data_IF_273824384760
#
_entry.id   IF_273824384760
#
_cell.length_a   1.000
_cell.length_b   1.000
_cell.length_c   1.000
_cell.angle_alpha   90.00
_cell.angle_beta   90.00
_cell.angle_gamma   90.00
#
_symmetry.space_group_name_H-M   'P 1'
#
loop_
_entity.id
_entity.type
_entity.pdbx_description
1 polymer ?
#
# COMPACT_ATOMS: atom_id res chain seq x y z
N UNK A 1 7.87 -12.56 -2.83
CA UNK A 1 8.82 -11.64 -2.79
C UNK A 1 8.54 -10.13 -3.08
N UNK A 2 9.32 -9.26 -2.29
CA UNK A 2 9.26 -7.86 -2.69
C UNK A 2 10.67 -8.13 -3.67
N UNK A 3 10.19 -7.00 -5.09
CA UNK A 3 11.14 -6.90 -5.95
C UNK A 3 12.67 -6.22 -5.28
N UNK A 4 13.30 -7.10 -5.96
CA UNK A 4 15.03 -6.74 -5.10
C UNK A 4 14.99 -5.48 -5.10
N UNK A 5 15.59 -4.33 -3.75
CA UNK A 5 15.98 -3.64 -3.25
C UNK A 5 16.67 -2.81 -4.69
N UNK A 6 17.59 -3.47 -5.23
CA UNK A 6 18.32 -3.01 -6.52
C UNK A 6 17.53 -2.66 -7.85
N UNK A 7 16.52 -3.90 -7.96
CA UNK A 7 15.07 -3.58 -9.25
C UNK A 7 14.66 -2.28 -8.95
N UNK A 8 14.72 -1.67 -7.60
CA UNK A 8 13.53 -0.27 -6.95
C UNK A 8 14.20 0.42 -7.27
N UNK A 9 15.63 0.30 -6.84
CA UNK A 9 16.78 1.47 -7.32
C UNK A 9 16.52 1.81 -9.17
N UNK A 10 16.70 0.83 -10.09
CA UNK A 10 16.66 1.53 -11.02
C UNK A 10 15.45 1.78 -11.82
N UNK A 11 14.48 1.23 -11.22
CA UNK A 11 12.93 1.84 -11.72
C UNK A 11 12.80 2.70 -11.19
N UNK A 12 12.85 3.57 -10.10
CA UNK A 12 12.55 4.83 -9.69
C UNK A 12 13.54 5.68 -9.49
N UNK A 13 13.70 6.62 -10.77
CA UNK A 13 14.50 7.58 -10.85
C UNK A 13 15.28 8.44 -9.44
N UNK A 14 16.05 8.36 -9.06
CA UNK A 14 17.04 8.67 -8.04
C UNK A 14 16.83 8.61 -6.61
N UNK A 15 16.21 7.26 -6.48
CA UNK A 15 15.70 6.29 -4.94
C UNK A 15 17.05 6.54 -4.12
N UNK A 16 17.15 6.57 -2.89
CA UNK A 16 17.61 6.79 -2.11
C UNK A 16 17.51 5.92 -1.29
N UNK A 17 18.07 4.67 -1.32
CA UNK A 17 17.64 3.13 -0.01
C UNK A 17 17.97 3.39 1.33
N UNK A 18 16.88 3.70 2.10
CA UNK A 18 17.20 4.00 3.55
C UNK A 18 16.30 2.46 4.65
N UNK A 19 16.18 1.57 3.73
CA UNK A 19 15.16 0.58 4.15
C UNK A 19 16.03 -0.05 5.19
N UNK A 20 16.88 -0.10 4.73
CA UNK A 20 18.43 -1.69 5.12
C UNK A 20 17.94 -2.95 4.76
N UNK A 21 18.49 -3.86 5.20
CA UNK A 21 17.68 -5.21 5.11
C UNK A 21 16.25 -5.44 5.09
N UNK A 22 15.66 -5.74 3.91
CA UNK A 22 14.54 -5.96 3.54
C UNK A 22 14.12 -7.41 4.17
N UNK A 23 13.69 -8.17 4.83
CA UNK A 23 13.24 -9.65 4.72
C UNK A 23 11.98 -9.50 3.43
N UNK A 24 12.51 -11.38 3.03
CA UNK A 24 11.46 -11.25 2.06
C UNK A 24 10.35 -12.36 2.76
N UNK A 25 9.24 -12.05 2.25
CA UNK A 25 8.01 -12.44 2.62
C UNK A 25 6.80 -12.11 2.78
N UNK A 26 5.47 -12.41 2.69
CA UNK A 26 4.33 -12.06 2.85
C UNK A 26 4.44 -10.81 4.33
N UNK A 27 3.31 -9.62 3.76
CA UNK A 27 3.37 -8.37 4.76
C UNK A 27 1.77 -8.70 5.06
N UNK A 28 1.79 -8.48 6.20
CA UNK A 28 0.37 -8.74 6.91
C UNK A 28 0.00 -7.46 7.54
N UNK A 29 -1.12 -7.03 7.64
CA UNK A 29 -1.51 -5.44 8.63
C UNK A 29 -0.77 -5.22 9.90
N UNK A 30 -0.41 -4.41 10.07
CA UNK A 30 0.09 -3.71 11.65
C UNK A 30 1.80 -4.50 11.44
N UNK A 31 2.31 -5.04 10.44
CA UNK A 31 3.53 -5.28 10.08
C UNK A 31 4.85 -3.76 9.25
N UNK A 32 5.76 -3.92 9.61
CA UNK A 32 6.73 -3.00 8.80
C UNK A 32 6.98 -3.85 7.60
N UNK A 33 6.54 -2.99 6.09
CA UNK A 33 6.68 -3.09 4.89
C UNK A 33 8.02 -2.19 4.29
N UNK A 34 8.76 -2.19 3.23
CA UNK A 34 9.07 -1.33 2.55
C UNK A 34 8.09 -0.53 1.96
N UNK A 35 8.44 0.95 1.79
CA UNK A 35 7.52 1.40 0.66
C UNK A 35 8.14 3.20 0.34
N UNK A 36 8.08 3.43 -0.67
CA UNK A 36 8.90 4.54 -1.50
C UNK A 36 8.12 5.63 -0.86
N UNK A 37 8.55 6.96 -0.46
CA UNK A 37 8.07 8.17 -0.06
C UNK A 37 9.02 9.33 -0.75
N UNK A 38 8.19 10.56 -0.63
CA UNK A 38 9.00 11.71 -1.02
C UNK A 38 9.90 12.08 0.22
N UNK A 39 11.15 11.97 -0.26
CA UNK A 39 12.10 12.92 1.02
C UNK A 39 12.33 14.01 0.25
N UNK A 40 13.37 14.67 1.17
CA UNK A 40 13.89 16.20 0.91
C UNK A 40 14.81 15.87 -0.36
N UNK A 41 15.45 14.92 -0.27
CA UNK A 41 16.07 15.45 -1.46
C UNK A 41 15.80 14.29 -3.02
N UNK A 42 14.54 14.03 -2.89
CA UNK A 42 14.05 13.15 -3.88
C UNK A 42 12.99 12.07 -3.42
N UNK A 43 12.65 10.94 -4.43
CA UNK A 43 12.08 9.60 -3.17
C UNK A 43 13.03 8.48 -2.46
N UNK A 44 12.85 8.24 -1.49
CA UNK A 44 13.22 7.33 -0.55
C UNK A 44 12.81 6.07 -0.48
N UNK A 45 13.40 4.94 -0.35
CA UNK A 45 12.85 3.73 0.54
C UNK A 45 13.02 3.80 2.07
N UNK A 46 11.85 3.46 2.35
CA UNK A 46 11.65 3.29 3.92
C UNK A 46 11.20 2.15 4.68
N UNK A 47 11.18 1.78 6.04
CA UNK A 47 9.98 1.12 6.34
C UNK A 47 9.74 1.79 7.24
N UNK A 48 7.88 1.39 6.86
CA UNK A 48 6.37 1.77 7.43
C UNK A 48 5.60 0.79 8.14
N UNK A 49 5.05 0.97 8.94
CA UNK A 49 3.77 0.01 9.43
C UNK A 49 2.46 0.42 8.59
N UNK A 50 2.07 -1.00 8.35
CA UNK A 50 0.99 -1.24 7.58
C UNK A 50 -0.50 -0.66 8.66
N UNK A 51 -1.09 0.52 8.44
CA UNK A 51 -1.83 0.83 9.39
C UNK A 51 -1.92 2.22 9.83
N UNK A 52 -2.63 2.95 8.86
CA UNK A 52 -3.05 4.56 8.75
C UNK A 52 -3.44 4.77 10.60
N UNK A 53 -3.59 5.68 10.90
CA UNK A 53 -4.55 5.71 12.16
C UNK A 53 -5.85 5.77 11.86
N UNK A 54 -6.85 5.07 12.66
CA UNK A 54 -7.75 5.33 12.59
C UNK A 54 -8.85 6.92 12.86
N UNK A 55 -9.89 7.17 12.10
CA UNK A 55 -10.61 8.20 12.77
C UNK A 55 -11.16 8.01 14.11
N UNK A 56 -10.95 8.95 15.09
CA UNK A 56 -11.08 9.18 16.26
C UNK A 56 -12.57 8.29 16.79
N UNK A 57 -13.67 9.09 15.73
CA UNK A 57 -15.20 8.69 16.24
C UNK A 57 -15.21 7.12 15.97
N UNK A 58 -14.46 6.36 16.02
CA UNK A 58 -14.67 4.66 15.85
C UNK A 58 -13.79 4.13 16.56
N UNK A 59 -13.22 4.71 17.08
CA UNK A 59 -12.24 4.37 18.40
C UNK A 59 -12.91 4.11 19.63
N UNK A 60 -12.77 2.84 20.01
CA UNK A 60 -13.82 2.41 21.49
C UNK A 60 -13.03 2.49 22.94
N UNK A 61 -11.56 2.40 22.43
CA UNK A 61 -10.50 2.51 23.22
C UNK A 61 -9.97 2.94 23.36
N UNK A 62 -8.54 3.63 23.92
CA UNK A 62 -7.39 3.87 23.17
C UNK A 62 -6.83 3.24 22.41
N UNK A 63 -7.06 1.91 22.18
CA UNK A 63 -6.39 1.48 21.07
C UNK A 63 -6.65 1.54 19.78
N UNK A 64 -5.59 1.84 18.81
CA UNK A 64 -5.95 2.30 17.38
C UNK A 64 -5.82 0.73 16.81
N UNK A 65 -6.17 0.24 15.97
CA UNK A 65 -6.18 -1.02 15.38
C UNK A 65 -5.54 -0.65 13.68
N UNK A 66 -5.41 0.65 13.27
CA UNK A 66 -4.98 1.11 12.11
C UNK A 66 -5.73 0.71 11.59
N UNK A 67 -6.44 1.43 9.70
CA UNK A 67 -6.39 1.57 8.85
C UNK A 67 -6.01 1.38 7.83
N UNK A 68 -5.77 -0.21 7.16
CA UNK A 68 -4.81 -0.42 6.27
C UNK A 68 -5.66 0.16 4.79
N UNK A 69 -6.61 0.10 4.17
CA UNK A 69 -7.36 0.41 3.36
C UNK A 69 -7.76 1.95 3.01
N UNK A 70 -7.53 2.90 2.22
CA UNK A 70 -8.30 4.16 1.92
C UNK A 70 -9.13 3.89 0.91
N UNK A 71 -10.77 4.09 0.55
CA UNK A 71 -11.71 3.71 -0.19
C UNK A 71 -12.07 5.21 -0.59
N UNK A 72 -12.62 5.94 0.43
CA UNK A 72 -13.42 7.12 0.45
C UNK A 72 -12.98 8.23 0.42
N UNK A 73 -12.06 8.87 -0.84
CA UNK A 73 -11.25 9.89 -0.58
C UNK A 73 -12.11 11.16 -0.34
N UNK A 74 -13.30 11.02 -0.27
CA UNK A 74 -13.87 12.32 -0.02
C UNK A 74 -14.34 12.69 1.60
N UNK A 75 -13.52 11.34 2.56
CA UNK A 75 -13.64 11.35 3.80
C UNK A 75 -12.64 12.99 4.17
N UNK A 76 -13.91 13.71 5.62
CA UNK A 76 -12.29 14.66 5.73
C UNK A 76 -11.34 14.12 7.11
N UNK A 77 -11.46 12.84 6.92
CA UNK A 77 -10.47 11.86 8.06
C UNK A 77 -8.71 11.72 6.94
N UNK A 78 -9.58 12.00 5.53
CA UNK A 78 -7.64 11.93 4.93
C UNK A 78 -7.44 13.07 4.41
N UNK A 79 -8.16 13.64 3.82
CA UNK A 79 -7.94 14.92 3.42
C UNK A 79 -6.28 16.02 4.10
N UNK A 80 -5.83 15.66 5.36
CA UNK A 80 -4.25 15.79 5.15
C UNK A 80 -3.31 15.07 4.95
N UNK A 81 -3.48 13.96 4.69
CA UNK A 81 -2.45 13.11 4.17
C UNK A 81 -2.69 12.65 2.36
N UNK A 82 -3.70 13.65 1.72
CA UNK A 82 -3.61 13.18 0.30
C UNK A 82 -2.65 14.23 -0.41
N UNK A 83 -2.34 15.19 0.40
CA UNK A 83 -1.40 16.20 -0.25
C UNK A 83 0.01 14.97 -0.73
N UNK A 84 0.61 16.02 -2.10
CA UNK A 84 1.63 15.44 -2.24
C UNK A 84 3.22 14.51 -1.17
N UNK A 85 3.22 15.67 -0.23
CA UNK A 85 4.28 14.75 0.65
C UNK A 85 3.70 13.80 2.15
N UNK A 86 2.25 13.08 1.57
CA UNK A 86 2.02 11.78 1.87
C UNK A 86 2.01 11.05 1.54
N UNK A 87 2.42 11.36 0.23
CA UNK A 87 2.16 9.98 -1.43
C UNK A 87 3.52 8.97 -0.75
N UNK A 88 2.81 7.83 -1.11
CA UNK A 88 3.43 6.92 -0.82
C UNK A 88 3.40 5.64 -2.08
N UNK A 89 4.72 4.66 -1.95
CA UNK A 89 4.49 3.52 -3.39
C UNK A 89 4.88 2.65 -2.49
N UNK A 90 3.86 1.46 -2.57
CA UNK A 90 3.69 0.44 -1.83
C UNK A 90 4.39 -0.85 -3.24
N UNK A 91 5.91 -1.36 -2.82
CA UNK A 91 6.11 -2.63 -4.27
C UNK A 91 5.91 -3.48 -3.63
N UNK A 92 4.76 -4.48 -4.55
CA UNK A 92 4.62 -5.62 -4.31
C UNK A 92 5.02 -6.66 -5.65
N UNK A 93 4.93 -7.47 -5.58
CA UNK A 93 4.77 -8.68 -6.53
C UNK A 93 3.95 -9.68 -6.72
N UNK A 94 3.14 -9.39 -5.82
CA UNK A 94 1.73 -10.16 -6.01
C UNK A 94 0.70 -10.03 -4.47
N UNK A 95 -0.93 -9.93 -4.42
CA UNK A 95 -1.37 -9.60 -3.03
C UNK A 95 -2.21 -10.70 -2.94
N UNK A 96 -3.11 -10.42 -1.98
CA UNK A 96 -4.46 -11.92 -1.91
C UNK A 96 -5.39 -10.84 -1.61
N UNK A 97 -6.39 -11.77 -1.50
CA UNK A 97 -7.92 -11.27 -1.06
C UNK A 97 -8.18 -12.86 -0.49
N UNK A 98 -9.09 -12.46 0.43
CA UNK A 98 -9.77 -13.62 1.12
C UNK A 98 -10.70 -13.71 0.71
N UNK A 99 -11.33 -15.44 0.31
CA UNK A 99 -12.37 -15.93 -0.73
C UNK A 99 -13.86 -15.67 0.40
N UNK A 100 -13.66 -15.65 1.81
CA UNK A 100 -14.78 -15.85 2.32
C UNK A 100 -14.45 -16.52 3.76
N UNK A 101 -15.09 -16.75 4.24
CA UNK A 101 -14.95 -16.94 5.81
C UNK A 101 -14.55 -18.46 5.64
N UNK A 102 -13.37 -18.72 6.53
CA UNK A 102 -12.67 -20.21 6.45
C UNK A 102 -12.51 -20.75 4.92
N UNK A 103 -12.04 -19.64 4.01
CA UNK A 103 -11.80 -20.36 2.73
C UNK A 103 -10.90 -20.04 2.10
N UNK A 104 -9.76 -19.22 2.70
CA UNK A 104 -8.48 -18.74 2.84
C UNK A 104 -8.45 -17.33 2.05
N UNK A 105 -7.28 -17.82 1.05
CA UNK A 105 -7.15 -16.43 0.44
C UNK A 105 -6.44 -16.79 -1.33
N UNK A 106 -7.45 -15.71 -2.37
CA UNK A 106 -7.21 -15.65 -3.14
C UNK A 106 -5.85 -15.21 -3.48
N UNK A 107 -5.14 -15.31 -3.96
CA UNK A 107 -3.38 -14.46 -4.97
C UNK A 107 -3.64 -14.35 -5.71
N UNK A 108 -3.19 -13.08 -6.36
CA UNK A 108 -2.94 -12.67 -7.67
C UNK A 108 -1.58 -11.87 -7.99
N UNK A 109 -1.35 -11.91 -8.95
CA UNK A 109 -0.20 -11.71 -9.65
C UNK A 109 -0.47 -10.80 -11.23
N UNK A 110 0.85 -10.23 -11.56
CA UNK A 110 0.63 -9.58 -13.11
C UNK A 110 0.42 -10.86 -13.92
N UNK A 111 -0.13 -11.06 -15.32
CA UNK A 111 -0.30 -11.60 -16.45
C UNK A 111 1.04 -11.46 -16.84
N UNK A 112 1.45 -10.19 -16.94
CA UNK A 112 2.71 -10.48 -17.89
C UNK A 112 4.13 -9.84 -16.31
N UNK A 113 4.95 -10.73 -16.23
CA UNK A 113 6.15 -11.23 -15.09
C UNK A 113 7.14 -10.31 -15.22
N UNK A 114 7.13 -9.70 -16.33
CA UNK A 114 8.45 -8.90 -16.18
C UNK A 114 7.46 -6.74 -15.71
N UNK A 115 6.31 -7.36 -15.66
CA UNK A 115 5.30 -6.25 -14.82
C UNK A 115 5.51 -5.25 -13.40
N UNK A 116 5.90 -4.52 -13.00
CA UNK A 116 6.46 -4.08 -11.59
C UNK A 116 5.16 -3.38 -11.18
N UNK A 117 4.50 -3.86 -10.01
CA UNK A 117 3.25 -3.27 -9.67
C UNK A 117 3.95 -2.18 -8.16
N UNK A 118 2.76 -1.21 -7.83
CA UNK A 118 3.22 -1.08 -6.97
C UNK A 118 1.34 -0.07 -6.51
N UNK A 119 0.92 -0.34 -5.15
CA UNK A 119 -0.13 0.35 -4.55
C UNK A 119 0.26 1.75 -4.64
N UNK A 120 -0.60 2.47 -5.05
CA UNK A 120 -0.50 3.83 -4.50
C UNK A 120 -1.36 4.19 -2.89
N UNK A 121 -0.20 4.67 -2.55
CA UNK A 121 0.08 4.76 -0.83
C UNK A 121 0.01 6.03 -0.17
N UNK A 122 -0.67 6.19 1.26
CA UNK A 122 -0.36 7.67 1.43
C UNK A 122 0.52 6.77 2.85
N UNK A 123 0.75 7.93 3.57
CA UNK A 123 1.87 7.88 4.84
C UNK A 123 1.63 9.32 5.47
N UNK A 124 2.27 8.83 6.74
CA UNK A 124 2.59 9.99 7.87
C UNK A 124 3.67 9.18 8.61
N UNK A 125 4.38 10.31 8.96
CA UNK A 125 5.62 9.72 9.52
C UNK A 125 5.77 9.87 11.47
N UNK A 126 6.10 9.59 12.30
CA UNK A 126 6.71 9.68 13.54
C UNK A 126 5.27 9.70 14.18
N UNK A 127 3.95 8.83 14.27
CA UNK A 127 2.92 8.74 14.72
C UNK A 127 2.86 7.77 16.04
N UNK A 128 2.66 8.64 17.23
CA UNK A 128 2.66 7.84 18.57
C UNK A 128 1.07 7.42 18.26
N UNK A 129 1.01 6.46 18.84
CA UNK A 129 -0.48 5.04 19.14
C UNK A 129 -0.61 3.73 19.83
N UNK A 130 -0.98 3.56 20.42
CA UNK A 130 -1.47 2.36 21.11
C UNK A 130 -1.96 0.99 20.08
N UNK A 131 -0.76 0.70 19.73
CA UNK A 131 -1.36 -0.47 18.94
C UNK A 131 -1.67 -2.01 19.48
N UNK A 132 -0.89 -2.26 20.39
CA UNK A 132 -0.86 -3.23 21.24
C UNK A 132 -0.83 -3.22 22.91
N UNK A 133 -2.02 -3.46 23.37
CA UNK A 133 -1.86 -3.09 24.76
C UNK A 133 -1.00 -3.51 26.01
N UNK A 134 0.26 -4.68 24.87
CA UNK A 134 1.19 -5.58 25.97
C UNK A 134 2.53 -4.45 25.61
N UNK A 135 2.50 -3.71 24.33
CA UNK A 135 4.08 -2.82 24.19
C UNK A 135 3.53 -1.55 24.05
N UNK A 136 2.94 -1.08 24.52
CA UNK A 136 2.20 0.48 25.44
C UNK A 136 2.31 0.88 23.65
N UNK A 137 2.36 3.12 24.11
CA UNK A 137 2.45 3.72 23.09
C UNK A 137 3.45 3.28 22.04
N UNK A 138 3.56 3.50 21.37
CA UNK A 138 5.19 3.49 20.18
C UNK A 138 4.52 4.52 18.98
N UNK A 139 5.85 4.86 18.80
CA UNK A 139 5.98 5.91 17.41
C UNK A 139 6.14 5.10 16.05
N UNK A 140 5.88 5.37 15.47
CA UNK A 140 6.13 4.47 13.88
C UNK A 140 5.33 5.80 12.37
N UNK A 141 6.60 5.49 11.84
CA UNK A 141 6.19 5.92 10.51
C UNK A 141 5.26 4.87 9.76
N UNK A 142 3.53 5.65 9.45
CA UNK A 142 2.36 4.91 8.92
C UNK A 142 2.18 4.61 7.77
N UNK A 143 1.54 3.62 7.09
CA UNK A 143 1.28 3.47 5.86
C UNK A 143 -0.08 2.83 5.52
N UNK A 144 -0.92 3.67 4.57
CA UNK A 144 -2.20 2.76 4.15
C UNK A 144 -2.46 2.80 2.38
N UNK A 145 -2.65 1.84 1.50
CA UNK A 145 -3.22 1.72 0.08
C UNK A 145 -4.52 2.51 -0.24
N UNK A 146 -4.42 2.97 -1.51
CA UNK A 146 -6.02 3.34 -1.53
C UNK A 146 -6.49 2.14 -2.08
N UNK A 147 -7.79 1.42 -2.16
CA UNK A 147 -8.61 0.82 -2.81
C UNK A 147 -9.90 1.32 -4.01
N UNK A 148 -10.30 0.62 -4.94
CA UNK A 148 -11.00 0.81 -6.05
C UNK A 148 -12.09 -0.31 -5.97
N UNK A 149 -12.78 0.17 -6.83
CA UNK A 149 -13.53 -1.34 -7.27
C UNK A 149 -13.17 -2.40 -8.42
N UNK A 150 -13.77 -3.39 -7.61
CA UNK A 150 -12.53 -4.83 -8.55
C UNK A 150 -12.45 -4.80 -9.98
N UNK A 151 -11.70 -4.84 -10.76
CA UNK A 151 -11.62 -5.62 -12.06
C UNK A 151 -12.41 -7.53 -11.85
N UNK A 152 -12.67 -7.68 -13.64
CA UNK A 152 -12.74 -8.99 -13.58
C UNK A 152 -12.27 -10.01 -12.80
N UNK A 153 -10.98 -10.08 -12.75
CA UNK A 153 -10.40 -11.09 -12.14
C UNK A 153 -10.68 -11.21 -10.57
N UNK A 154 -10.56 -9.64 -10.12
CA UNK A 154 -10.58 -9.91 -8.40
C UNK A 154 -12.13 -9.99 -8.12
N UNK A 155 -13.14 -9.55 -9.26
CA UNK A 155 -14.26 -9.35 -8.39
C UNK A 155 -15.26 -10.03 -8.36
N UNK A 156 -15.04 -11.60 -8.32
CA UNK A 156 -15.57 -12.92 -7.91
C UNK A 156 -15.14 -13.55 -7.05
N UNK A 157 -13.98 -12.81 -6.47
CA UNK A 157 -13.05 -13.05 -5.18
C UNK A 157 -13.84 -12.18 -4.22
N UNK A 158 -13.06 -10.72 -4.33
CA UNK A 158 -13.49 -9.57 -3.33
C UNK A 158 -14.48 -8.66 -4.19
N UNK A 159 -15.90 -8.55 -3.92
CA UNK A 159 -16.47 -8.18 -4.85
C UNK A 159 -17.02 -6.54 -4.57
N UNK A 160 -16.16 -5.81 -3.49
CA UNK A 160 -16.01 -4.70 -3.08
C UNK A 160 -14.92 -4.11 -2.92
N UNK A 161 -13.99 -4.17 -2.99
CA UNK A 161 -12.82 -3.59 -3.84
C UNK A 161 -11.26 -4.43 -3.88
N UNK A 162 -10.38 -3.72 -4.73
CA UNK A 162 -9.53 -3.71 -4.82
C UNK A 162 -8.03 -2.90 -4.91
N UNK A 163 -7.39 -3.14 -4.47
CA UNK A 163 -6.00 -2.16 -4.54
C UNK A 163 -5.83 -1.26 -5.67
N UNK A 164 -5.45 -0.04 -5.47
CA UNK A 164 -5.04 0.74 -6.40
C UNK A 164 -4.00 0.32 -6.71
N UNK A 165 -3.72 0.04 -8.06
CA UNK A 165 -2.36 -0.46 -8.62
C UNK A 165 -1.59 -0.01 -9.88
N UNK A 166 -0.33 0.62 -9.94
CA UNK A 166 0.19 1.69 -10.93
C UNK A 166 1.24 0.49 -11.47
N UNK A 167 1.69 0.63 -12.70
CA UNK A 167 2.28 -0.24 -13.59
C UNK A 167 3.21 0.18 -14.35
N UNK A 168 2.67 1.70 -14.51
CA UNK A 168 3.79 2.54 -15.79
C UNK A 168 4.44 3.40 -14.46
N UNK A 169 5.52 4.38 -15.46
CA UNK A 169 6.49 4.83 -14.71
C UNK A 169 5.56 6.05 -14.53
N UNK A 170 4.91 6.80 -15.82
CA UNK A 170 4.11 7.81 -15.57
C UNK A 170 3.20 7.97 -14.69
N UNK A 171 2.40 6.83 -14.22
CA UNK A 171 1.56 6.84 -13.11
C UNK A 171 2.25 7.03 -11.70
N UNK A 172 3.55 6.15 -11.15
CA UNK A 172 3.66 6.17 -9.84
C UNK A 172 4.54 7.99 -9.82
N UNK A 173 5.12 8.44 -11.14
CA UNK A 173 5.74 9.38 -11.22
C UNK A 173 4.63 10.94 -10.81
N UNK A 174 3.71 10.74 -11.07
CA UNK A 174 2.67 11.54 -11.17
C UNK A 174 2.02 11.40 -9.78
N UNK A 175 1.80 10.05 -9.45
CA UNK A 175 1.43 9.89 -8.11
C UNK A 175 2.43 10.28 -7.09
N UNK A 176 3.49 10.48 -6.83
CA UNK A 176 4.42 10.96 -6.17
C UNK A 176 4.12 12.59 -6.15
N UNK A 177 4.13 12.82 -7.45
CA UNK A 177 4.06 14.48 -8.35
C UNK A 177 2.47 14.87 -7.64
N UNK A 178 1.80 14.26 -6.80
CA UNK A 178 0.55 14.95 -6.35
C UNK A 178 -0.58 15.22 -7.49
N UNK A 179 -0.79 14.10 -8.14
CA UNK A 179 -1.82 14.24 -9.57
C UNK A 179 -3.14 14.07 -8.04
N UNK A 180 -4.25 14.61 -8.14
CA UNK A 180 -5.45 14.18 -7.81
C UNK A 180 -5.54 12.58 -7.72
N UNK A 181 -6.19 12.46 -6.67
CA UNK A 181 -6.35 10.53 -5.98
C UNK A 181 -7.47 10.11 -6.88
N UNK A 182 -8.27 10.54 -7.46
CA UNK A 182 -9.18 10.36 -7.77
C UNK A 182 -8.88 10.17 -9.13
N UNK A 183 -7.95 10.64 -10.11
CA UNK A 183 -7.60 10.27 -11.50
C UNK A 183 -6.98 8.96 -11.49
N UNK A 184 -6.28 8.40 -10.36
CA UNK A 184 -5.91 7.22 -10.21
C UNK A 184 -6.79 6.34 -9.73
N UNK A 185 -7.58 6.76 -9.04
CA UNK A 185 -8.41 5.47 -7.96
C UNK A 185 -9.33 5.16 -8.97
N UNK A 186 -8.72 3.82 -9.86
CA UNK A 186 -9.48 3.38 -10.98
C UNK A 186 -8.74 1.89 -10.93
N UNK A 187 -9.52 0.57 -10.92
CA UNK A 187 -8.65 -0.72 -11.17
C UNK A 187 -7.90 -0.83 -12.39
N UNK A 188 -6.78 -2.10 -12.32
CA UNK A 188 -6.26 -2.09 -13.54
C UNK A 188 -7.06 -3.07 -14.71
N UNK A 189 -6.85 -2.86 -16.01
CA UNK A 189 -7.67 -3.10 -17.22
C UNK A 189 -8.21 -4.43 -16.80
N UNK A 190 -8.78 -5.41 -17.09
CA UNK A 190 -9.38 -6.95 -17.28
C UNK A 190 -8.08 -7.46 -18.05
N UNK A 191 -7.64 -8.72 -17.17
CA UNK A 191 -6.61 -9.47 -17.74
C UNK A 191 -5.37 -8.92 -18.07
N UNK A 192 -4.99 -7.96 -17.04
CA UNK A 192 -4.00 -7.52 -16.23
C UNK A 192 -3.45 -8.51 -15.17
N UNK A 193 -4.23 -9.02 -14.43
CA UNK A 193 -3.97 -9.77 -13.43
C UNK A 193 -4.17 -11.51 -13.77
N UNK A 194 -3.21 -12.36 -13.30
CA UNK A 194 -4.07 -13.80 -13.03
C UNK A 194 -3.85 -14.05 -11.71
N UNK A 195 -4.72 -15.20 -11.67
CA UNK A 195 -4.58 -15.89 -10.15
C UNK A 195 -3.47 -16.98 -9.94
N UNK A 196 -3.01 -17.40 -8.26
CA UNK A 196 -1.89 -17.78 -8.61
C UNK A 196 -2.42 -18.35 -7.11
N UNK A 197 -1.40 -19.58 -6.85
CA UNK A 197 -1.65 -20.51 -5.78
C UNK A 197 -1.24 -20.30 -3.98
N UNK A 198 -0.04 -19.31 -4.67
CA UNK A 198 1.39 -18.98 -3.79
C UNK A 198 1.33 -17.27 -3.57
N UNK A 199 1.77 -16.55 -2.82
CA UNK A 199 2.77 -15.47 -3.08
C UNK A 199 3.84 -15.70 -3.81
N UNK A 200 4.67 -14.87 -4.72
CA UNK A 200 5.50 -14.76 -5.57
C UNK A 200 6.46 -13.82 -5.50
#
# INVERSE_FOLDING_TARGET
MTSSQEALTRLVEGLTDRAGNLASGSVYPDQLAPIIRNGDDGPELVKARWGMPSPPSVLKTARDPGVTNVRNLGSPHWRRWLGQGHRSLVPVTSFSEPRGKGQGVQWFAPTDTDTTMFFAGIETQGWTSLRKVKDGETTNDLYAFLTCPPNAEVAPIHPKAMPVILTRPEEWEAWLGGIRAEELQRPLPDGALRLVDAAI
#
